data_IF_366638907170
#
_entry.id   IF_366638907170
#
_cell.length_a   1.000
_cell.length_b   1.000
_cell.length_c   1.000
_cell.angle_alpha   90.00
_cell.angle_beta   90.00
_cell.angle_gamma   90.00
#
_symmetry.space_group_name_H-M   'P 1'
#
loop_
_entity.id
_entity.type
_entity.pdbx_description
1 polymer ?
#
# COMPACT_ATOMS: atom_id res chain seq x y z
N UNK A 1 1.28 16.85 -5.97
CA UNK A 1 1.62 15.84 -5.14
C UNK A 1 2.12 14.76 -5.71
N UNK A 2 3.07 14.01 -6.48
CA UNK A 2 3.18 12.76 -6.53
C UNK A 2 3.58 11.99 -5.86
N UNK A 3 3.15 10.51 -5.76
CA UNK A 3 3.60 9.94 -4.76
C UNK A 3 4.10 8.67 -5.90
N UNK A 4 5.41 8.27 -5.15
CA UNK A 4 6.30 7.21 -5.60
C UNK A 4 5.82 5.76 -4.48
N UNK A 5 5.46 4.90 -4.91
CA UNK A 5 5.15 4.11 -3.74
C UNK A 5 6.90 3.01 -3.94
N UNK A 6 7.14 2.96 -2.47
CA UNK A 6 7.66 1.60 -2.27
C UNK A 6 9.46 1.22 -2.61
N UNK A 7 10.13 1.65 -1.68
CA UNK A 7 11.21 0.50 -1.48
C UNK A 7 11.17 -0.45 -0.72
N UNK A 8 10.72 -2.07 -0.69
CA UNK A 8 10.79 -3.10 -0.28
C UNK A 8 12.17 -3.22 -0.07
N UNK A 9 12.82 -3.08 0.90
CA UNK A 9 14.01 -3.80 1.44
C UNK A 9 13.88 -5.25 1.13
N UNK A 10 14.80 -5.94 0.69
CA UNK A 10 15.30 -7.37 0.36
C UNK A 10 14.88 -8.04 1.38
N UNK A 11 14.70 -8.10 2.53
CA UNK A 11 13.47 -8.68 3.41
C UNK A 11 12.34 -7.92 4.05
N UNK A 12 11.42 -8.67 4.24
CA UNK A 12 10.33 -8.23 4.89
C UNK A 12 9.14 -9.21 5.09
N UNK A 13 8.44 -9.35 6.36
CA UNK A 13 7.44 -10.11 6.54
C UNK A 13 6.33 -10.45 5.32
N UNK A 14 6.39 -9.63 4.32
CA UNK A 14 5.76 -9.77 2.76
C UNK A 14 6.15 -10.57 1.51
N UNK A 15 7.79 -11.13 1.73
CA UNK A 15 8.99 -11.71 1.20
C UNK A 15 9.04 -13.33 1.35
N UNK A 16 9.44 -13.80 0.62
CA UNK A 16 9.83 -15.29 0.17
C UNK A 16 11.07 -15.97 1.59
N UNK A 17 12.00 -14.86 1.16
CA UNK A 17 13.07 -15.20 2.59
C UNK A 17 12.37 -14.94 3.99
N UNK A 18 11.46 -14.43 4.38
CA UNK A 18 11.24 -14.09 5.61
C UNK A 18 10.70 -15.21 6.03
N UNK A 19 10.53 -16.58 5.17
CA UNK A 19 9.20 -17.40 5.93
C UNK A 19 10.29 -18.79 5.46
N UNK A 20 9.94 -20.09 6.36
CA UNK A 20 10.46 -21.09 5.83
C UNK A 20 9.34 -21.97 6.13
N UNK A 21 8.92 -23.62 5.73
CA UNK A 21 8.57 -24.40 5.58
C UNK A 21 8.67 -25.28 6.62
N UNK A 22 8.19 -26.25 6.98
CA UNK A 22 8.67 -27.45 8.06
C UNK A 22 9.75 -28.09 7.11
N UNK A 23 10.14 -28.18 6.04
CA UNK A 23 11.63 -28.69 5.21
C UNK A 23 12.58 -28.11 5.06
N UNK A 24 12.42 -26.15 6.01
CA UNK A 24 13.02 -24.98 5.37
C UNK A 24 13.27 -24.45 4.02
N UNK A 25 11.85 -24.47 3.59
CA UNK A 25 11.81 -23.89 1.92
C UNK A 25 10.91 -22.64 2.00
N UNK A 26 11.51 -21.81 1.13
CA UNK A 26 10.87 -20.54 1.43
C UNK A 26 9.43 -20.80 0.68
N UNK A 27 8.26 -20.06 1.19
CA UNK A 27 6.86 -20.62 0.55
C UNK A 27 7.26 -19.71 -0.89
N UNK A 28 6.24 -20.09 -2.10
CA UNK A 28 6.22 -19.44 -3.34
C UNK A 28 5.36 -17.84 -3.12
N UNK A 29 5.54 -17.29 -4.04
CA UNK A 29 4.70 -16.11 -3.78
C UNK A 29 3.71 -16.34 -3.80
N UNK A 30 2.54 -15.01 -3.16
CA UNK A 30 1.09 -15.46 -3.31
C UNK A 30 1.13 -16.13 -2.46
N UNK A 31 1.55 -17.33 -1.64
CA UNK A 31 1.00 -18.20 0.05
C UNK A 31 0.88 -17.18 1.16
N UNK A 32 -0.94 -17.49 0.90
CA UNK A 32 -0.99 -17.07 2.47
C UNK A 32 -0.70 -17.63 3.45
N UNK A 33 -0.15 -16.88 4.58
CA UNK A 33 0.47 -17.39 6.10
C UNK A 33 -1.20 -16.94 6.66
N UNK A 34 -1.28 -17.82 7.74
CA UNK A 34 -2.22 -17.88 9.09
C UNK A 34 -1.85 -17.58 9.73
N UNK A 35 -2.47 -17.22 11.03
CA UNK A 35 -1.81 -17.43 12.16
C UNK A 35 -2.00 -19.01 13.02
N UNK A 36 -2.89 -20.15 12.21
CA UNK A 36 -3.22 -21.51 12.78
C UNK A 36 -1.92 -21.62 11.65
N UNK A 37 -1.02 -21.08 10.88
CA UNK A 37 -0.58 -22.20 9.95
C UNK A 37 1.20 -22.02 10.72
N UNK A 38 1.16 -20.99 11.49
CA UNK A 38 2.25 -20.62 12.65
C UNK A 38 2.07 -21.53 13.54
N UNK A 39 1.16 -21.69 13.98
CA UNK A 39 0.08 -22.22 15.28
C UNK A 39 0.60 -23.95 14.99
N UNK A 40 0.43 -24.35 13.97
CA UNK A 40 1.01 -25.54 14.04
C UNK A 40 2.44 -26.43 13.54
N UNK A 41 2.80 -24.74 13.07
CA UNK A 41 4.60 -25.21 12.61
C UNK A 41 4.41 -25.54 10.99
N UNK A 42 3.76 -25.07 10.14
CA UNK A 42 4.14 -24.85 8.84
C UNK A 42 4.78 -24.27 8.01
N UNK A 43 4.35 -23.12 8.69
CA UNK A 43 5.35 -22.24 8.47
C UNK A 43 6.18 -21.05 9.70
N UNK A 44 7.43 -21.07 9.19
CA UNK A 44 7.66 -20.10 10.58
C UNK A 44 8.98 -19.36 10.40
N UNK A 45 8.51 -17.84 10.66
CA UNK A 45 9.58 -16.72 10.43
C UNK A 45 11.33 -16.75 10.64
N UNK A 46 12.02 -16.71 9.90
CA UNK A 46 13.49 -16.66 10.39
C UNK A 46 13.79 -15.78 10.68
N UNK A 47 13.13 -14.38 10.61
CA UNK A 47 13.72 -12.76 11.01
C UNK A 47 12.71 -12.41 11.80
N UNK A 48 13.07 -12.10 13.24
CA UNK A 48 11.90 -11.45 14.36
C UNK A 48 10.79 -12.48 14.42
N UNK A 49 11.10 -14.04 14.91
CA UNK A 49 9.72 -15.24 14.50
C UNK A 49 8.58 -13.71 15.75
N UNK A 50 9.07 -13.53 17.22
CA UNK A 50 7.64 -13.26 17.98
C UNK A 50 6.91 -12.51 17.15
N UNK A 51 8.11 -11.10 17.06
CA UNK A 51 7.24 -9.67 16.11
C UNK A 51 6.70 -10.18 14.72
N UNK A 52 6.80 -11.00 14.13
CA UNK A 52 6.11 -11.70 12.82
C UNK A 52 4.82 -12.18 13.20
N UNK A 53 5.11 -13.28 14.09
CA UNK A 53 3.74 -13.89 15.09
C UNK A 53 2.91 -12.90 15.38
N UNK A 54 3.52 -11.61 16.10
CA UNK A 54 2.63 -10.74 16.63
C UNK A 54 1.90 -9.92 15.52
N UNK A 55 2.77 -9.38 14.30
CA UNK A 55 1.88 -8.82 13.18
C UNK A 55 0.63 -10.03 12.59
N UNK A 56 1.09 -11.39 12.14
CA UNK A 56 0.21 -12.25 11.33
C UNK A 56 -1.18 -12.30 12.34
N UNK A 57 -1.21 -12.27 13.71
CA UNK A 57 -1.91 -12.21 14.50
C UNK A 57 -3.52 -11.13 14.80
N UNK A 58 -2.40 -9.67 14.68
CA UNK A 58 -3.06 -8.57 14.60
C UNK A 58 -3.73 -8.22 13.33
N UNK A 59 -2.90 -8.20 12.07
CA UNK A 59 -3.50 -8.61 10.57
C UNK A 59 -4.86 -9.00 10.60
N UNK A 60 -5.06 -10.44 10.97
CA UNK A 60 -5.96 -11.32 11.06
C UNK A 60 -7.05 -10.69 11.60
N UNK A 61 -6.69 -10.19 13.41
CA UNK A 61 -7.78 -10.20 14.40
C UNK A 61 -8.63 -8.77 14.05
N UNK A 62 -7.30 -7.40 13.49
CA UNK A 62 -7.97 -6.26 13.74
C UNK A 62 -8.19 -5.94 11.94
N UNK A 63 -7.32 -6.17 11.76
CA UNK A 63 -6.74 -6.10 10.09
C UNK A 63 -8.43 -6.33 9.14
N UNK A 64 -8.46 -7.59 9.85
CA UNK A 64 -9.65 -8.63 8.79
C UNK A 64 -8.54 -9.08 7.44
N UNK A 65 -7.12 -9.08 7.81
CA UNK A 65 -6.43 -9.73 6.23
C UNK A 65 -5.59 -10.34 6.71
N UNK A 66 -5.18 -11.17 5.71
CA UNK A 66 -4.54 -12.74 5.91
C UNK A 66 -2.99 -11.97 4.58
N UNK A 67 -1.92 -12.62 6.00
CA UNK A 67 -0.31 -12.50 5.45
C UNK A 67 -0.26 -12.72 3.98
N UNK A 68 -0.04 -12.54 2.32
CA UNK A 68 0.27 -12.53 2.00
C UNK A 68 1.98 -12.57 1.50
N UNK A 69 2.31 -13.88 1.23
CA UNK A 69 3.75 -13.40 0.56
C UNK A 69 3.91 -13.04 -0.75
N UNK A 70 4.02 -11.67 -0.90
CA UNK A 70 4.66 -11.35 -2.26
C UNK A 70 5.89 -11.84 -3.20
N UNK A 71 5.75 -11.57 -4.36
CA UNK A 71 7.35 -11.64 -5.12
C UNK A 71 7.77 -10.40 -4.63
N UNK A 72 9.19 -10.20 -4.74
CA UNK A 72 10.00 -9.66 -4.89
C UNK A 72 9.52 -8.24 -6.11
N UNK A 73 8.98 -7.05 -6.00
CA UNK A 73 8.26 -5.95 -6.03
C UNK A 73 9.29 -4.68 -6.11
N UNK A 74 9.19 -3.45 -6.29
CA UNK A 74 9.40 -1.75 -6.20
C UNK A 74 10.72 -2.31 -5.62
N UNK A 75 11.82 -3.21 -5.99
CA UNK A 75 13.54 -2.82 -5.11
C UNK A 75 13.82 -1.61 -5.22
N UNK A 76 13.98 -0.75 -3.83
CA UNK A 76 14.68 0.26 -4.42
C UNK A 76 16.42 0.42 -4.81
N UNK A 77 16.17 1.47 -5.59
CA UNK A 77 17.96 1.10 -6.38
C UNK A 77 17.51 0.49 -7.92
N UNK A 78 16.60 -0.17 -8.24
CA UNK A 78 16.13 -1.06 -9.23
C UNK A 78 15.20 -0.10 -10.29
N UNK A 79 14.92 -0.44 -11.82
CA UNK A 79 14.36 -0.14 -12.79
C UNK A 79 13.23 -0.05 -12.13
N UNK A 80 12.50 -1.07 -11.10
CA UNK A 80 11.22 -1.56 -10.94
C UNK A 80 10.38 -0.74 -9.89
N UNK A 81 11.54 -0.16 -9.18
CA UNK A 81 11.01 0.91 -8.24
C UNK A 81 10.99 2.38 -8.97
N UNK A 82 11.51 2.72 -10.78
CA UNK A 82 11.21 3.53 -11.32
C UNK A 82 9.55 4.13 -11.64
N UNK A 83 9.75 5.82 -12.34
CA UNK A 83 8.64 5.63 -12.97
C UNK A 83 8.51 5.16 -14.24
N UNK A 84 7.87 5.12 -15.14
CA UNK A 84 8.02 5.01 -16.28
C UNK A 84 8.25 6.45 -17.13
N UNK A 85 8.92 6.15 -17.98
CA UNK A 85 9.54 6.92 -18.60
C UNK A 85 9.13 8.32 -19.31
N UNK A 86 7.96 7.94 -19.95
CA UNK A 86 7.29 9.15 -20.43
C UNK A 86 6.45 10.21 -18.95
N UNK A 87 5.62 9.48 -18.29
CA UNK A 87 5.48 9.66 -17.06
C UNK A 87 6.56 10.92 -16.01
N UNK A 88 7.62 10.16 -15.83
CA UNK A 88 8.80 11.01 -15.40
C UNK A 88 9.05 12.00 -16.15
N UNK A 89 9.28 12.52 -17.41
CA UNK A 89 9.51 13.50 -17.61
C UNK A 89 8.51 14.41 -18.06
N UNK A 90 7.25 14.08 -17.77
CA UNK A 90 5.77 14.88 -17.44
C UNK A 90 5.79 15.26 -16.18
N UNK A 91 6.94 14.44 -15.12
CA UNK A 91 6.55 15.53 -13.91
C UNK A 91 7.94 15.89 -13.97
N UNK A 92 8.66 16.06 -14.40
CA UNK A 92 9.63 17.36 -14.20
C UNK A 92 10.05 18.10 -15.27
N UNK A 93 8.90 18.08 -15.80
CA UNK A 93 8.01 19.28 -17.10
C UNK A 93 7.40 20.09 -16.21
N UNK A 94 6.33 19.13 -15.65
CA UNK A 94 5.30 20.12 -14.71
C UNK A 94 6.18 20.94 -13.42
N UNK A 95 6.99 20.30 -13.05
CA UNK A 95 7.58 21.27 -11.71
C UNK A 95 8.35 22.55 -12.57
N UNK A 96 8.72 22.25 -13.35
CA UNK A 96 10.02 23.49 -14.43
C UNK A 96 8.83 24.61 -14.40
N UNK A 97 7.93 24.16 -15.25
CA UNK A 97 6.36 24.94 -15.85
C UNK A 97 6.09 25.85 -14.47
N UNK A 98 5.70 24.98 -13.78
CA UNK A 98 4.57 25.51 -12.46
C UNK A 98 5.63 25.77 -10.85
N UNK A 99 7.55 25.79 -11.27
CA UNK A 99 8.47 26.09 -10.37
C UNK A 99 7.97 25.40 -9.25
N UNK A 100 7.84 24.30 -8.89
CA UNK A 100 7.34 23.68 -7.60
C UNK A 100 7.79 22.39 -8.14
N UNK A 101 8.54 21.80 -6.54
CA UNK A 101 9.32 21.28 -6.25
C UNK A 101 7.99 19.66 -5.86
N UNK A 102 8.42 18.39 -6.67
CA UNK A 102 7.67 17.45 -6.51
C UNK A 102 7.69 16.61 -4.98
N UNK A 103 6.67 16.95 -4.70
CA UNK A 103 6.80 15.83 -2.96
C UNK A 103 7.21 14.36 -3.29
N UNK A 104 7.61 13.71 -3.09
CA UNK A 104 7.70 12.48 -2.54
C UNK A 104 7.63 11.54 -0.95
N UNK A 105 6.93 10.99 -1.33
CA UNK A 105 6.26 9.82 -0.55
C UNK A 105 6.89 8.73 -0.52
N UNK A 106 7.55 8.18 0.43
CA UNK A 106 7.88 7.00 0.27
C UNK A 106 7.62 6.04 1.48
N UNK A 107 6.68 5.20 0.95
CA UNK A 107 5.81 4.03 2.32
C UNK A 107 6.74 2.52 2.12
N UNK A 108 6.17 2.10 3.16
CA UNK A 108 6.47 0.35 3.48
C UNK A 108 7.74 0.50 3.87
N UNK A 109 8.32 1.14 4.87
CA UNK A 109 9.50 1.23 5.25
C UNK A 109 10.09 0.26 5.64
N UNK A 110 9.38 0.12 7.16
CA UNK A 110 9.08 -1.01 7.96
C UNK A 110 9.12 -2.10 7.74
N UNK A 111 10.12 -3.41 7.92
CA UNK A 111 10.43 -4.62 7.63
C UNK A 111 9.30 -5.56 8.30
N UNK A 112 8.87 -5.01 8.98
CA UNK A 112 7.78 -5.69 10.31
C UNK A 112 6.05 -5.64 9.90
N UNK A 113 6.19 -4.59 8.88
CA UNK A 113 4.92 -4.26 8.69
C UNK A 113 4.45 -4.02 7.06
N UNK A 114 3.43 -4.34 6.51
CA UNK A 114 2.42 -4.12 5.00
C UNK A 114 1.97 -2.43 5.28
N UNK A 115 2.42 -1.98 4.34
CA UNK A 115 1.16 -0.77 4.13
C UNK A 115 1.00 -0.05 2.68
N UNK A 116 -0.06 -0.99 2.21
CA UNK A 116 -0.74 -0.71 1.39
C UNK A 116 -1.15 0.88 0.61
N UNK A 117 -1.84 1.46 1.56
CA UNK A 117 -1.86 2.61 1.59
C UNK A 117 -1.00 3.53 1.74
N UNK A 118 -1.30 4.89 1.99
CA UNK A 118 0.16 5.90 1.99
C UNK A 118 -0.51 6.76 3.25
N UNK A 119 -1.22 6.43 4.21
CA UNK A 119 -1.62 7.39 5.31
C UNK A 119 -1.25 6.38 6.60
N UNK A 120 -1.40 5.44 6.62
CA UNK A 120 -0.79 4.31 7.55
C UNK A 120 -0.58 2.87 6.79
N UNK A 121 0.41 2.35 7.85
CA UNK A 121 0.17 0.41 7.61
C UNK A 121 -0.67 -0.14 8.12
N UNK A 122 -0.99 -1.44 7.83
CA UNK A 122 -2.07 -2.33 7.98
C UNK A 122 -2.10 -2.67 9.18
N UNK A 123 -1.05 -2.73 10.03
CA UNK A 123 -0.71 -2.78 11.58
C UNK A 123 0.69 -2.46 11.76
N UNK A 124 0.64 -1.18 12.66
CA UNK A 124 1.92 -1.63 13.92
C UNK A 124 2.29 -0.91 14.85
N UNK A 125 3.14 -1.30 15.98
CA UNK A 125 3.08 -1.09 17.25
C UNK A 125 3.13 0.71 17.62
N UNK A 126 2.67 1.06 16.57
CA UNK A 126 3.35 2.89 17.16
C UNK A 126 2.49 3.70 16.36
N UNK A 127 1.21 3.26 16.42
CA UNK A 127 0.42 3.82 15.59
C UNK A 127 -0.25 4.89 14.57
N UNK A 128 0.95 4.70 13.77
CA UNK A 128 1.36 5.73 12.83
C UNK A 128 0.71 6.23 11.68
N UNK A 129 0.29 7.47 11.48
CA UNK A 129 -0.61 7.88 10.76
C UNK A 129 0.36 9.62 9.87
N UNK A 130 0.21 9.37 8.36
CA UNK A 130 0.76 10.51 7.92
C UNK A 130 -0.22 11.43 8.33
N UNK A 131 -0.23 12.45 9.05
CA UNK A 131 -1.08 13.61 9.03
C UNK A 131 -0.44 14.61 8.39
N UNK A 132 0.35 14.81 8.54
CA UNK A 132 1.20 16.21 7.21
C UNK A 132 1.00 15.94 6.13
N UNK A 133 0.48 14.73 5.60
CA UNK A 133 -0.07 14.68 4.42
C UNK A 133 -1.30 14.58 3.96
N UNK A 134 -2.15 14.01 5.28
CA UNK A 134 -3.85 14.58 5.33
C UNK A 134 -3.83 16.12 5.28
N UNK A 135 -3.23 16.70 6.10
CA UNK A 135 -3.29 18.46 6.34
C UNK A 135 -2.84 19.09 4.99
N UNK A 136 -2.00 18.84 3.89
CA UNK A 136 -1.99 19.58 2.88
C UNK A 136 -3.32 18.95 2.06
N UNK A 137 -3.69 17.85 2.00
CA UNK A 137 -5.00 17.99 1.00
C UNK A 137 -5.65 19.14 1.09
N UNK A 138 -6.03 19.52 2.00
CA UNK A 138 -7.23 20.78 2.72
C UNK A 138 -7.02 21.65 2.00
N UNK A 139 -5.37 22.00 1.15
CA UNK A 139 -5.32 23.33 0.46
C UNK A 139 -5.27 23.01 -0.64
N UNK A 140 -5.47 22.08 -1.25
CA UNK A 140 -5.68 22.11 -2.85
C UNK A 140 -7.50 22.04 -2.75
N UNK A 141 -8.03 22.25 -4.14
CA UNK A 141 -8.95 22.70 -4.34
C UNK A 141 -9.48 21.44 -5.65
N UNK A 142 -8.61 20.76 -5.99
CA UNK A 142 -8.78 19.59 -6.57
C UNK A 142 -7.26 18.36 -6.24
N UNK A 143 -8.25 17.26 -6.25
CA UNK A 143 -7.43 15.91 -5.85
C UNK A 143 -7.54 14.86 -6.47
N UNK A 144 -6.38 14.83 -7.80
CA UNK A 144 -6.32 13.81 -8.63
C UNK A 144 -6.19 13.03 -8.35
N UNK A 145 -5.89 11.32 -8.01
CA UNK A 145 -5.94 10.36 -7.45
C UNK A 145 -5.42 9.56 -8.82
N UNK A 146 -4.14 8.69 -9.18
CA UNK A 146 -3.84 7.89 -10.03
C UNK A 146 -2.94 6.79 -9.85
N UNK A 147 -2.78 5.62 -10.27
CA UNK A 147 -1.38 4.84 -10.07
C UNK A 147 -1.91 3.61 -10.09
N UNK A 148 -0.82 3.06 -9.25
CA UNK A 148 -0.69 1.35 -9.59
C UNK A 148 -0.76 0.73 -8.41
N UNK A 149 -1.17 -0.24 -7.66
CA UNK A 149 -2.39 -1.17 -8.02
C UNK A 149 -3.53 -0.43 -7.81
N UNK A 150 -4.74 -0.32 -8.60
CA UNK A 150 -6.26 0.42 -8.24
C UNK A 150 -6.78 -1.05 -7.19
N UNK A 151 -6.16 -2.16 -7.31
CA UNK A 151 -7.03 -2.77 -6.67
C UNK A 151 -6.36 -3.00 -5.37
N UNK A 152 -5.33 -2.49 -4.76
CA UNK A 152 -4.35 -2.31 -3.66
C UNK A 152 -3.82 -1.42 -2.67
N UNK A 153 -2.97 -0.60 -3.49
CA UNK A 153 -2.48 0.63 -2.69
C UNK A 153 -3.01 1.34 -3.17
N UNK A 154 -3.77 1.58 -4.44
CA UNK A 154 -4.60 2.87 -4.31
C UNK A 154 -5.65 3.03 -3.74
N UNK A 155 -6.28 1.56 -4.24
CA UNK A 155 -7.54 1.77 -3.65
C UNK A 155 -7.97 1.86 -1.77
N UNK A 156 -6.40 1.29 -1.23
CA UNK A 156 -6.08 1.30 0.11
C UNK A 156 -5.92 3.06 0.92
N UNK A 157 -5.35 3.37 -0.26
CA UNK A 157 -5.22 4.83 0.04
C UNK A 157 -6.06 6.01 -0.28
N UNK A 158 -7.14 5.46 -0.88
CA UNK A 158 -8.34 6.36 -1.30
C UNK A 158 -8.86 6.12 0.12
N UNK A 159 -9.46 4.14 0.61
CA UNK A 159 -10.34 3.99 1.73
C UNK A 159 -9.54 5.13 2.82
N UNK A 160 -8.40 5.06 3.10
CA UNK A 160 -7.59 5.70 4.16
C UNK A 160 -7.68 7.11 3.96
N UNK A 161 -7.99 7.78 2.29
CA UNK A 161 -8.31 9.31 2.83
C UNK A 161 -9.74 9.53 2.85
N UNK A 162 -10.66 8.45 2.24
CA UNK A 162 -12.03 8.90 2.49
C UNK A 162 -12.46 8.45 3.95
N UNK A 163 -11.84 7.58 4.77
CA UNK A 163 -12.48 7.15 6.38
C UNK A 163 -11.93 8.65 7.05
N UNK A 164 -10.83 9.24 6.79
CA UNK A 164 -10.51 10.46 7.75
C UNK A 164 -10.90 11.37 7.54
N UNK A 165 -11.47 11.78 6.38
CA UNK A 165 -12.34 12.98 6.05
C UNK A 165 -13.66 12.29 5.74
N UNK A 166 -14.19 11.36 6.41
CA UNK A 166 -16.19 10.75 6.26
C UNK A 166 -16.68 11.55 6.76
N UNK A 167 -16.30 12.67 7.82
CA UNK A 167 -17.86 13.74 8.14
C UNK A 167 -17.10 15.32 7.73
N UNK A 168 -16.37 15.30 6.42
CA UNK A 168 -16.14 16.44 5.73
C UNK A 168 -15.94 16.61 4.87
N UNK A 169 -17.51 16.63 3.93
CA UNK A 169 -17.73 16.48 2.40
C UNK A 169 -16.99 17.58 1.70
N UNK A 170 -16.90 18.82 2.14
CA UNK A 170 -16.26 19.66 1.78
C UNK A 170 -14.85 19.51 1.20
N UNK A 171 -13.90 18.44 1.50
CA UNK A 171 -12.98 17.66 0.99
C UNK A 171 -12.99 16.23 0.37
N UNK A 172 -14.36 15.43 0.67
CA UNK A 172 -14.36 14.33 -0.02
C UNK A 172 -14.72 14.39 -1.32
N UNK A 173 -15.62 15.74 -1.51
CA UNK A 173 -15.62 16.34 -3.04
C UNK A 173 -14.66 17.09 -3.88
N UNK A 174 -13.96 17.16 -3.59
CA UNK A 174 -12.53 17.60 -4.21
C UNK A 174 -11.53 16.27 -4.73
N UNK A 175 -12.19 15.16 -4.35
CA UNK A 175 -11.40 14.14 -4.92
C UNK A 175 -11.64 13.26 -6.11
N UNK A 176 -10.94 13.19 -7.15
CA UNK A 176 -10.92 13.11 -8.61
C UNK A 176 -10.04 11.83 -9.01
N UNK A 177 -10.87 10.97 -9.37
CA UNK A 177 -10.13 9.13 -9.59
C UNK A 177 -10.02 9.32 -11.10
N UNK A 178 -8.74 9.20 -11.81
CA UNK A 178 -8.85 8.95 -13.37
C UNK A 178 -8.80 6.84 -13.31
N UNK A 179 -9.63 6.55 -13.23
CA UNK A 179 -9.84 4.95 -13.14
C UNK A 179 -9.33 4.35 -14.56
N UNK A 180 -9.42 5.24 -15.82
CA UNK A 180 -8.49 4.64 -17.09
C UNK A 180 -6.69 5.21 -16.81
N UNK A 181 -6.54 5.48 -15.55
CA UNK A 181 -5.05 5.79 -15.61
C UNK A 181 -4.67 4.77 -14.20
N UNK A 182 -5.28 3.72 -14.08
CA UNK A 182 -5.24 2.64 -13.14
C UNK A 182 -5.52 0.77 -13.67
N UNK A 183 -5.02 0.18 -13.24
CA UNK A 183 -5.17 -1.44 -13.66
C UNK A 183 -5.42 -1.91 -12.12
N UNK A 184 -6.17 -3.22 -12.19
CA UNK A 184 -6.30 -4.18 -10.90
C UNK A 184 -5.08 -5.33 -10.74
N UNK A 185 -5.17 -5.75 -9.90
CA UNK A 185 -4.57 -7.35 -10.15
C UNK A 185 -5.53 -7.92 -10.84
N UNK A 186 -5.02 -9.04 -11.41
CA UNK A 186 -5.57 -10.23 -12.24
C UNK A 186 -6.29 -11.05 -10.95
N UNK A 187 -8.02 -11.17 -11.03
CA UNK A 187 -8.63 -11.78 -10.22
C UNK A 187 -9.24 -10.74 -8.87
N UNK A 188 -8.79 -9.58 -8.54
CA UNK A 188 -9.39 -8.54 -8.21
C UNK A 188 -10.14 -7.54 -8.65
N UNK A 189 -10.41 -7.89 -9.84
CA UNK A 189 -11.43 -6.53 -10.65
C UNK A 189 -12.92 -6.41 -10.20
N UNK A 190 -13.41 -7.05 -10.11
CA UNK A 190 -15.17 -7.24 -9.59
C UNK A 190 -14.91 -6.68 -8.32
N UNK A 191 -14.38 -7.07 -7.47
CA UNK A 191 -14.08 -6.51 -6.12
C UNK A 191 -13.88 -5.56 -5.90
N UNK A 192 -12.97 -5.08 -7.20
CA UNK A 192 -12.50 -3.32 -6.66
C UNK A 192 -13.66 -2.76 -7.49
N UNK A 193 -14.36 -2.80 -8.83
CA UNK A 193 -15.18 -1.62 -9.02
C UNK A 193 -16.17 -1.69 -7.99
N UNK A 194 -16.95 -2.78 -7.59
CA UNK A 194 -17.40 -2.76 -6.74
C UNK A 194 -17.24 -1.83 -5.51
N UNK A 195 -16.48 -1.73 -4.84
CA UNK A 195 -15.88 -1.17 -4.36
C UNK A 195 -16.22 0.62 -4.41
N UNK A 196 -15.58 0.90 -5.76
CA UNK A 196 -15.26 1.78 -6.42
C UNK A 196 -16.95 2.89 -6.42
N UNK A 197 -17.79 1.79 -6.86
CA UNK A 197 -18.98 2.03 -6.92
C UNK A 197 -19.72 2.22 -5.55
N UNK A 198 -19.19 1.90 -4.49
CA UNK A 198 -20.09 2.58 -3.51
C UNK A 198 -19.77 3.73 -2.42
N UNK A 199 -18.01 3.97 -2.82
CA UNK A 199 -17.57 5.25 -3.11
C UNK A 199 -18.39 6.38 -3.40
N UNK A 200 -18.52 5.91 -5.10
CA UNK A 200 -19.37 7.40 -5.36
C UNK A 200 -20.88 7.25 -5.20
N UNK A 201 -21.41 6.46 -4.40
CA UNK A 201 -22.55 6.66 -3.90
C UNK A 201 -22.63 7.14 -2.52
N UNK A 202 -21.55 6.95 -2.14
CA UNK A 202 -21.29 7.36 0.01
C UNK A 202 -20.58 8.99 -0.31
N UNK A 203 -19.77 9.33 -0.96
CA UNK A 203 -18.98 10.47 -1.33
C UNK A 203 -19.42 11.36 -2.28
#
# INVERSE_FOLDING_TARGET
>A
MLWTSTACPAAKTITPCWWIDENGNNPAPYTPITLADLDSGKYRAVIYPRQSRDYVEHLEKDGKKTLCVWSYHCLQGTSGAAFENQFANMIYFHSVAKKAVTQRLVKGQDPLSEMYGIIKPEYDTKNYINIDFLNKLENYDKIIIAGEAKSHCVLESIKQILGHYANRPEITQKIYILEDCMSSIPGFEDVTEQTFDDFKKTY
#
